data_IF_897157225613
#
_entry.id   IF_897157225613
#
_cell.length_a   1.000
_cell.length_b   1.000
_cell.length_c   1.000
_cell.angle_alpha   90.00
_cell.angle_beta   90.00
_cell.angle_gamma   90.00
#
_symmetry.space_group_name_H-M   'P 1'
#
loop_
_entity.id
_entity.type
_entity.pdbx_description
1 polymer ?
#
# COMPACT_ATOMS: atom_id res chain seq x y z
N UNK A 1 6.73 18.73 -16.01
CA UNK A 1 5.49 18.93 -14.73
C UNK A 1 5.51 17.52 -14.49
N UNK A 2 5.53 17.78 -12.84
CA UNK A 2 5.33 16.52 -11.60
C UNK A 2 3.87 16.44 -11.50
N UNK A 3 2.58 15.45 -11.61
CA UNK A 3 1.35 15.97 -11.27
C UNK A 3 0.51 15.19 -10.43
N UNK A 4 1.65 14.74 -9.49
CA UNK A 4 1.19 13.66 -8.49
C UNK A 4 1.53 12.25 -8.92
N UNK A 5 1.77 11.65 -7.66
CA UNK A 5 2.04 10.35 -7.26
C UNK A 5 3.32 9.52 -8.28
N UNK A 6 4.09 10.37 -8.86
CA UNK A 6 5.68 10.50 -9.36
C UNK A 6 5.08 10.59 -10.25
N UNK A 7 4.06 10.64 -11.45
CA UNK A 7 3.84 10.59 -12.52
C UNK A 7 4.69 12.29 -13.12
N UNK A 8 5.25 12.68 -14.64
CA UNK A 8 6.04 13.83 -14.84
C UNK A 8 5.12 13.61 -16.30
N UNK A 9 4.91 14.90 -16.99
CA UNK A 9 4.13 15.25 -18.37
C UNK A 9 5.33 16.07 -18.78
N UNK A 10 5.55 16.45 -19.99
CA UNK A 10 5.74 16.86 -20.92
C UNK A 10 5.08 18.53 -20.95
N UNK A 11 5.29 19.76 -21.28
CA UNK A 11 4.43 21.11 -21.41
C UNK A 11 3.73 20.35 -22.73
N UNK A 12 4.24 19.74 -24.03
CA UNK A 12 3.12 20.03 -24.63
C UNK A 12 2.06 18.85 -24.73
N UNK A 13 2.23 17.92 -23.54
CA UNK A 13 1.16 17.42 -23.07
C UNK A 13 0.44 17.86 -22.01
N UNK A 14 0.80 18.61 -21.08
CA UNK A 14 0.10 19.26 -20.09
C UNK A 14 -1.14 20.04 -20.90
N UNK A 15 -0.33 20.96 -22.20
CA UNK A 15 -0.84 21.43 -22.57
C UNK A 15 -2.45 20.41 -23.69
N UNK A 16 -1.67 19.80 -24.29
CA UNK A 16 -3.22 18.69 -24.95
C UNK A 16 -3.89 18.66 -23.59
N UNK A 17 -3.27 17.88 -22.51
CA UNK A 17 -4.65 17.87 -21.54
C UNK A 17 -5.51 18.33 -21.13
N UNK A 18 -5.27 19.79 -20.85
CA UNK A 18 -5.98 21.07 -20.89
C UNK A 18 -6.63 21.25 -21.59
N UNK A 19 -6.49 20.78 -23.12
CA UNK A 19 -7.10 21.60 -24.48
C UNK A 19 -8.20 20.71 -24.73
N UNK A 20 -8.09 19.23 -24.65
CA UNK A 20 -8.62 18.02 -24.49
C UNK A 20 -9.79 17.84 -23.47
N UNK A 21 -10.64 18.89 -22.48
CA UNK A 21 -11.06 18.62 -20.95
C UNK A 21 -10.58 17.66 -20.45
N UNK A 22 -10.59 17.13 -19.16
CA UNK A 22 -9.99 16.09 -18.46
C UNK A 22 -10.18 15.08 -19.25
N UNK A 23 -8.79 14.38 -19.52
CA UNK A 23 -9.12 13.14 -20.24
C UNK A 23 -9.53 12.08 -19.41
N UNK A 24 -10.83 11.82 -19.10
CA UNK A 24 -10.79 10.07 -19.07
C UNK A 24 -10.71 9.61 -19.59
N UNK A 25 -9.71 8.71 -19.81
CA UNK A 25 -8.73 7.80 -20.14
C UNK A 25 -9.46 7.01 -20.78
N UNK A 26 -9.89 6.88 -22.30
CA UNK A 26 -10.78 6.06 -22.61
C UNK A 26 -10.30 4.99 -22.22
N UNK A 27 -10.43 4.27 -20.85
CA UNK A 27 -10.69 3.03 -20.61
C UNK A 27 -9.67 1.65 -21.09
N UNK A 28 -8.23 1.45 -20.93
CA UNK A 28 -7.69 0.08 -21.35
C UNK A 28 -9.31 -0.79 -21.44
N UNK A 29 -9.49 -1.19 -22.76
CA UNK A 29 -10.46 -2.29 -22.91
C UNK A 29 -10.27 -3.56 -22.27
N UNK A 30 -10.71 -3.51 -20.60
CA UNK A 30 -10.58 -4.62 -20.15
C UNK A 30 -11.79 -5.16 -19.85
N UNK A 31 -11.88 -6.93 -19.15
CA UNK A 31 -13.21 -7.12 -19.49
C UNK A 31 -14.65 -6.45 -18.06
N UNK A 32 -13.95 -5.50 -17.15
CA UNK A 32 -14.47 -5.60 -15.75
C UNK A 32 -14.10 -3.92 -15.32
N UNK A 33 -14.39 -3.12 -16.03
CA UNK A 33 -14.09 -1.68 -16.31
C UNK A 33 -15.13 -0.99 -15.60
N UNK A 34 -15.48 -1.00 -14.54
CA UNK A 34 -15.99 -0.76 -13.77
C UNK A 34 -15.72 0.83 -13.12
N UNK A 35 -16.62 1.86 -12.89
CA UNK A 35 -16.47 3.03 -13.14
C UNK A 35 -16.31 3.92 -11.82
N UNK A 36 -17.31 3.08 -10.92
CA UNK A 36 -17.98 3.32 -9.30
C UNK A 36 -18.18 2.11 -8.80
N UNK A 37 -18.90 2.32 -7.13
CA UNK A 37 -19.00 0.76 -6.44
C UNK A 37 -20.48 0.49 -7.13
N UNK A 38 -20.99 1.20 -7.62
CA UNK A 38 -22.88 0.56 -7.66
C UNK A 38 -22.49 -0.37 -8.96
N UNK A 39 -21.21 -0.08 -10.32
CA UNK A 39 -20.73 -1.00 -11.38
C UNK A 39 -20.43 -2.12 -10.81
N UNK A 40 -18.90 -2.23 -9.85
CA UNK A 40 -18.22 -2.79 -9.50
C UNK A 40 -18.76 -3.97 -8.59
N UNK A 41 -20.01 -4.00 -7.77
CA UNK A 41 -20.59 -4.68 -6.91
C UNK A 41 -21.51 -5.28 -7.99
N UNK A 42 -22.32 -4.90 -9.17
CA UNK A 42 -23.30 -5.28 -10.40
C UNK A 42 -22.51 -6.70 -11.10
N UNK A 43 -21.28 -5.94 -11.70
CA UNK A 43 -20.49 -6.95 -12.22
C UNK A 43 -19.68 -8.00 -11.77
N UNK A 44 -19.52 -7.89 -10.09
CA UNK A 44 -19.10 -9.11 -9.17
C UNK A 44 -20.09 -10.38 -9.31
N UNK A 45 -21.49 -9.27 -8.70
CA UNK A 45 -23.13 -10.46 -8.78
C UNK A 45 -23.18 -11.17 -10.01
N UNK A 46 -23.13 -10.36 -10.97
CA UNK A 46 -23.28 -10.85 -12.47
C UNK A 46 -22.26 -12.22 -12.65
N UNK A 47 -20.30 -11.78 -12.45
CA UNK A 47 -19.79 -12.85 -13.12
C UNK A 47 -19.47 -14.01 -12.06
N UNK A 48 -19.87 -13.98 -10.59
CA UNK A 48 -19.60 -14.70 -9.40
C UNK A 48 -18.43 -14.36 -9.08
N UNK A 49 -17.45 -13.53 -9.58
CA UNK A 49 -16.36 -13.43 -9.33
C UNK A 49 -15.98 -12.41 -7.98
N UNK A 50 -14.85 -12.54 -6.92
CA UNK A 50 -14.73 -11.19 -6.27
C UNK A 50 -14.29 -10.00 -6.89
N UNK A 51 -14.13 -9.23 -6.00
CA UNK A 51 -13.17 -8.08 -6.58
C UNK A 51 -11.91 -8.28 -6.80
N UNK A 52 -10.73 -9.04 -6.52
CA UNK A 52 -9.39 -9.35 -6.35
C UNK A 52 -9.60 -10.43 -8.06
N UNK A 53 -10.54 -10.96 -7.77
CA UNK A 53 -10.44 -11.86 -9.18
C UNK A 53 -10.56 -10.81 -10.41
N UNK A 54 -12.08 -9.98 -10.34
CA UNK A 54 -11.90 -8.94 -11.66
C UNK A 54 -10.87 -8.09 -11.89
N UNK A 55 -10.34 -7.37 -10.75
CA UNK A 55 -9.37 -6.89 -10.98
C UNK A 55 -8.11 -7.64 -11.40
N UNK A 56 -7.73 -8.93 -11.30
CA UNK A 56 -7.19 -9.90 -11.58
C UNK A 56 -7.04 -10.31 -13.45
N UNK A 57 -8.27 -10.60 -13.49
CA UNK A 57 -8.64 -10.47 -14.85
C UNK A 57 -8.29 -9.68 -15.94
N UNK A 58 -8.33 -7.98 -15.09
CA UNK A 58 -7.83 -7.14 -15.63
C UNK A 58 -6.78 -6.80 -16.00
N UNK A 59 -5.71 -6.95 -15.23
CA UNK A 59 -4.56 -7.03 -15.52
C UNK A 59 -3.62 -7.40 -16.19
N UNK A 60 -4.61 -9.27 -16.22
CA UNK A 60 -3.53 -10.30 -17.34
C UNK A 60 -4.01 -10.00 -18.20
N UNK A 61 -5.36 -8.91 -18.90
CA UNK A 61 -5.07 -8.56 -20.47
C UNK A 61 -3.27 -8.14 -20.67
N UNK A 62 -2.55 -7.39 -19.93
CA UNK A 62 -1.34 -6.75 -20.13
C UNK A 62 -0.25 -7.85 -19.90
N UNK A 63 -0.34 -8.54 -18.85
CA UNK A 63 0.80 -9.23 -18.31
C UNK A 63 -0.11 -11.11 -18.27
N UNK A 64 1.10 -11.49 -17.62
CA UNK A 64 1.16 -12.79 -17.47
C UNK A 64 0.65 -13.10 -15.78
N UNK A 65 0.09 -14.06 -15.42
CA UNK A 65 -0.18 -14.85 -14.48
C UNK A 65 0.81 -14.70 -13.64
N UNK A 66 2.39 -14.93 -14.00
CA UNK A 66 3.41 -15.16 -13.49
C UNK A 66 3.98 -13.88 -13.68
N UNK A 67 4.26 -12.90 -13.98
CA UNK A 67 4.32 -11.79 -14.18
C UNK A 67 3.80 -10.56 -12.96
N UNK A 68 2.62 -10.96 -13.08
CA UNK A 68 1.44 -10.10 -12.06
C UNK A 68 1.50 -10.60 -10.40
N UNK A 69 2.04 -12.05 -10.27
CA UNK A 69 2.11 -12.46 -9.13
C UNK A 69 3.88 -11.92 -8.66
N UNK A 70 4.74 -12.43 -9.39
CA UNK A 70 5.76 -11.83 -9.03
C UNK A 70 6.03 -10.16 -8.35
N UNK A 71 4.90 -9.55 -9.80
CA UNK A 71 4.98 -7.96 -9.07
C UNK A 71 3.66 -7.47 -8.14
N UNK A 72 3.55 -8.24 -7.77
CA UNK A 72 2.52 -8.19 -6.41
C UNK A 72 3.46 -8.49 -5.32
N UNK A 73 3.97 -9.87 -5.39
CA UNK A 73 5.01 -10.40 -4.07
C UNK A 73 6.17 -9.35 -4.06
N UNK A 74 6.70 -8.85 -5.40
CA UNK A 74 7.77 -7.95 -5.19
C UNK A 74 7.37 -6.43 -4.35
N UNK A 75 6.16 -5.76 -5.01
CA UNK A 75 5.38 -5.07 -3.78
C UNK A 75 5.43 -5.48 -2.57
N UNK A 76 4.87 -6.35 -1.90
CA UNK A 76 4.50 -6.42 -0.91
C UNK A 76 6.07 -6.51 -0.25
N UNK A 77 6.80 -7.40 -0.73
CA UNK A 77 8.79 -7.53 -0.02
C UNK A 77 9.57 -6.32 0.41
N UNK A 78 9.08 -5.26 -1.11
CA UNK A 78 9.47 -4.07 -0.57
C UNK A 78 8.65 -3.05 0.27
N UNK A 79 7.48 -3.44 0.53
CA UNK A 79 6.89 -2.44 1.79
C UNK A 79 6.96 -3.41 3.21
N UNK A 80 7.44 -4.58 3.17
CA UNK A 80 7.71 -5.43 4.25
C UNK A 80 9.21 -4.60 4.63
N UNK A 81 10.13 -4.82 3.80
CA UNK A 81 11.60 -4.06 3.86
C UNK A 81 11.28 -2.59 4.33
N UNK A 82 10.81 -1.93 4.08
CA UNK A 82 10.74 -0.65 4.26
C UNK A 82 10.29 -0.59 5.71
N UNK A 83 8.80 -1.48 6.40
CA UNK A 83 8.89 -1.80 7.94
C UNK A 83 10.01 -1.60 8.44
N UNK A 84 10.37 -2.88 8.39
CA UNK A 84 12.01 -3.58 9.09
C UNK A 84 12.62 -2.54 9.18
N UNK A 85 13.24 -1.85 7.98
CA UNK A 85 13.81 -0.96 8.57
C UNK A 85 13.57 0.41 9.40
N UNK A 86 12.23 0.82 8.88
CA UNK A 86 11.95 1.90 9.68
C UNK A 86 11.72 1.14 11.78
N UNK A 87 11.33 -0.25 12.10
CA UNK A 87 11.63 -0.65 13.27
C UNK A 87 13.26 -0.97 13.64
N UNK A 88 13.80 -0.79 12.97
CA UNK A 88 15.80 -1.39 13.23
C UNK A 88 16.49 0.53 13.54
N UNK A 89 16.08 1.27 12.97
CA UNK A 89 16.51 2.29 12.63
C UNK A 89 16.37 3.50 14.09
N UNK A 90 17.33 4.44 14.79
CA UNK A 90 16.79 5.42 15.52
C UNK A 90 17.66 6.53 15.06
N UNK A 91 17.49 7.18 15.82
CA UNK A 91 18.02 8.84 15.90
C UNK A 91 17.12 10.26 15.13
N UNK A 92 17.50 10.93 14.99
CA UNK A 92 17.24 12.13 14.35
C UNK A 92 16.70 12.41 12.87
N UNK A 93 15.54 12.32 12.50
CA UNK A 93 15.62 12.64 11.50
C UNK A 93 15.77 14.13 10.52
N UNK A 94 16.09 13.78 8.96
CA UNK A 94 16.48 15.13 8.48
C UNK A 94 15.75 16.40 8.61
N UNK A 95 15.94 17.56 8.41
CA UNK A 95 14.79 18.32 7.78
C UNK A 95 15.33 19.68 9.01
N UNK A 96 15.81 19.39 9.93
CA UNK A 96 15.94 20.81 10.43
C UNK A 96 14.93 21.11 12.16
N UNK A 97 13.51 19.98 12.29
CA UNK A 97 12.92 19.92 12.71
C UNK A 97 12.94 19.35 14.65
N UNK A 98 14.46 18.79 14.29
CA UNK A 98 15.01 17.76 15.31
C UNK A 98 14.14 16.76 15.80
N UNK A 99 13.17 16.48 14.99
CA UNK A 99 11.95 15.10 14.80
C UNK A 99 12.60 13.99 15.56
N UNK A 100 12.94 13.33 16.64
CA UNK A 100 13.23 11.55 16.63
C UNK A 100 12.09 10.63 15.95
N UNK A 101 13.29 9.67 15.76
CA UNK A 101 12.65 8.59 14.97
C UNK A 101 12.17 7.47 16.67
N UNK A 102 10.69 7.18 16.95
CA UNK A 102 9.99 6.77 17.40
C UNK A 102 9.82 5.23 17.28
N UNK A 103 9.61 4.96 16.03
CA UNK A 103 9.13 3.26 15.77
C UNK A 103 9.55 2.32 15.78
N UNK A 104 10.56 2.36 16.47
CA UNK A 104 11.99 0.95 17.33
C UNK A 104 11.28 1.29 18.54
N UNK A 105 11.32 2.23 19.49
CA UNK A 105 11.13 2.08 20.91
C UNK A 105 9.97 1.81 20.95
N UNK A 106 9.08 1.93 20.66
CA UNK A 106 7.11 2.03 20.69
C UNK A 106 7.35 0.70 20.46
N UNK A 107 7.62 0.07 19.19
CA UNK A 107 7.86 -1.57 18.93
C UNK A 107 8.56 -2.25 20.02
N UNK A 108 9.75 -1.97 20.72
CA UNK A 108 9.96 -2.87 21.35
C UNK A 108 9.51 -2.85 23.08
N UNK A 109 9.03 -1.94 22.91
CA UNK A 109 8.44 -1.56 24.42
C UNK A 109 6.63 -2.88 24.25
N UNK A 110 6.43 -2.33 22.69
CA UNK A 110 5.18 -3.00 22.51
C UNK A 110 4.96 -4.51 22.28
N UNK A 111 6.45 -4.94 21.92
CA UNK A 111 6.99 -6.57 21.94
C UNK A 111 7.02 -6.90 23.45
N UNK A 112 7.39 -6.08 24.43
CA UNK A 112 7.74 -6.89 25.70
C UNK A 112 6.48 -6.82 26.64
N UNK A 113 5.65 -5.97 26.06
CA UNK A 113 4.46 -5.86 27.09
C UNK A 113 3.15 -7.02 26.36
N UNK A 114 3.68 -7.54 25.04
CA UNK A 114 2.79 -8.49 24.62
C UNK A 114 3.24 -9.91 25.10
N UNK A 115 4.92 -10.22 25.04
CA UNK A 115 5.09 -10.96 26.09
C UNK A 115 4.98 -11.26 27.50
N UNK A 116 4.61 -10.20 28.27
CA UNK A 116 4.31 -10.25 29.39
C UNK A 116 2.84 -10.48 29.61
N UNK A 117 1.88 -10.98 28.53
CA UNK A 117 0.90 -10.70 28.59
C UNK A 117 0.03 -9.51 29.45
N UNK A 118 0.55 -8.16 29.51
CA UNK A 118 -0.39 -6.95 29.94
C UNK A 118 -1.71 -7.27 29.25
N UNK A 119 -2.57 -6.91 29.77
CA UNK A 119 -3.98 -6.50 28.86
C UNK A 119 -4.03 -4.82 28.36
N UNK A 120 -3.62 -5.06 27.66
CA UNK A 120 -3.66 -3.59 26.43
C UNK A 120 -5.24 -3.52 25.57
N UNK A 121 -6.48 -2.94 26.07
CA UNK A 121 -7.24 -2.79 25.25
C UNK A 121 -7.08 -2.03 24.15
N UNK A 122 -5.70 -1.41 23.31
CA UNK A 122 -6.07 -0.73 22.47
C UNK A 122 -4.53 -1.29 21.68
N UNK A 123 -4.22 -2.72 22.00
CA UNK A 123 -2.90 -3.21 21.28
C UNK A 123 -3.17 -3.11 20.18
N UNK A 124 -4.31 -3.51 19.59
CA UNK A 124 -4.51 -3.50 18.16
C UNK A 124 -4.12 -2.12 17.34
N UNK A 125 -4.61 -0.89 17.72
CA UNK A 125 -4.23 0.32 17.35
C UNK A 125 -3.06 0.31 17.55
N UNK A 126 -2.03 -0.02 18.84
CA UNK A 126 -0.84 0.60 18.97
C UNK A 126 -0.11 -0.29 17.51
N UNK A 127 0.19 -1.57 17.52
CA UNK A 127 0.50 -2.31 16.42
C UNK A 127 0.71 -1.33 14.99
N UNK A 128 -0.67 -1.39 14.64
CA UNK A 128 -0.88 -0.42 13.66
C UNK A 128 -0.47 1.02 13.14
N UNK A 129 -0.58 1.54 14.34
CA UNK A 129 0.10 2.68 14.71
C UNK A 129 1.32 2.78 14.16
N UNK A 130 2.14 1.64 15.40
CA UNK A 130 3.74 1.40 15.03
C UNK A 130 4.34 1.19 13.86
N UNK A 131 3.84 0.27 12.76
CA UNK A 131 3.82 -0.16 11.63
C UNK A 131 3.86 1.68 10.62
N UNK A 132 3.05 1.91 10.96
CA UNK A 132 2.48 2.90 10.11
C UNK A 132 3.76 3.93 10.09
N UNK A 133 3.97 4.41 11.28
CA UNK A 133 5.24 5.47 11.54
C UNK A 133 6.27 4.74 11.19
N UNK A 134 6.39 3.25 11.23
CA UNK A 134 7.93 2.93 10.71
C UNK A 134 8.08 3.22 8.90
N UNK A 135 7.11 3.29 8.54
CA UNK A 135 7.50 3.82 7.30
C UNK A 135 7.79 5.40 6.76
N UNK A 136 6.89 5.71 7.53
CA UNK A 136 6.88 7.31 7.47
C UNK A 136 8.18 8.01 7.63
N UNK A 137 8.31 7.35 9.04
CA UNK A 137 9.82 7.83 9.64
C UNK A 137 10.54 7.38 8.53
N UNK A 138 10.93 5.91 7.62
CA UNK A 138 11.75 5.60 6.62
C UNK A 138 11.50 6.45 5.09
N UNK A 139 10.31 7.26 5.22
CA UNK A 139 9.95 8.26 4.01
C UNK A 139 10.59 9.41 4.47
N UNK A 140 10.22 9.82 5.65
CA UNK A 140 11.20 11.45 5.80
C UNK A 140 12.46 11.08 6.12
N UNK A 141 13.13 10.20 6.51
CA UNK A 141 14.68 10.14 5.95
C UNK A 141 15.03 9.75 4.40
N UNK A 142 14.47 9.68 3.47
CA UNK A 142 14.52 9.95 2.34
C UNK A 142 14.89 7.72 1.84
N UNK A 143 14.17 6.81 2.65
CA UNK A 143 14.35 5.57 2.43
C UNK A 143 13.53 5.47 1.27
N UNK A 144 14.09 3.91 0.95
CA UNK A 144 12.87 3.47 0.10
C UNK A 144 11.26 3.26 0.62
N UNK A 145 10.53 3.57 -0.39
CA UNK A 145 8.86 3.38 0.09
C UNK A 145 8.74 3.02 -1.07
N UNK A 146 6.99 2.31 -0.85
CA UNK A 146 6.39 2.26 -1.85
C UNK A 146 4.63 3.33 -1.97
N UNK A 147 4.67 4.00 -2.75
CA UNK A 147 3.74 5.15 -3.20
C UNK A 147 2.12 4.11 -2.83
N UNK A 148 1.48 4.45 -2.16
CA UNK A 148 -0.08 3.87 -1.43
C UNK A 148 -1.09 4.88 -1.35
N UNK A 149 -1.30 6.01 -2.25
CA UNK A 149 -0.92 6.09 -3.53
C UNK A 149 -0.13 7.24 -3.85
N UNK A 150 0.74 7.74 -2.69
CA UNK A 150 1.73 8.54 -2.39
C UNK A 150 2.77 8.08 -1.50
N UNK A 151 3.62 8.78 -1.70
CA UNK A 151 4.67 9.09 -0.85
C UNK A 151 4.47 8.95 0.78
N UNK A 152 3.29 10.08 1.17
CA UNK A 152 2.67 10.84 2.24
C UNK A 152 2.29 9.79 2.95
N UNK A 153 1.39 8.78 1.98
CA UNK A 153 -0.06 7.85 2.41
C UNK A 153 0.72 6.48 2.48
N UNK A 154 2.45 6.54 2.49
CA UNK A 154 2.53 5.44 2.03
C UNK A 154 2.76 4.15 3.42
N UNK A 155 2.40 4.79 4.57
CA UNK A 155 1.89 3.72 5.43
C UNK A 155 1.05 2.52 5.71
N UNK A 156 0.06 3.53 5.32
CA UNK A 156 -1.38 2.54 5.56
C UNK A 156 -1.17 1.39 5.25
N UNK A 157 -1.65 1.12 3.96
CA UNK A 157 -1.58 -0.21 3.37
C UNK A 157 -0.49 -1.41 4.08
N UNK A 158 0.54 -0.79 3.89
CA UNK A 158 1.35 -1.93 4.62
C UNK A 158 1.28 -2.11 5.79
N UNK A 159 1.22 -0.98 7.18
CA UNK A 159 0.56 -1.33 8.36
C UNK A 159 -0.49 -2.27 8.14
N UNK A 160 -1.84 -2.20 7.73
CA UNK A 160 -2.69 -3.05 7.93
C UNK A 160 -2.50 -4.58 7.45
N UNK A 161 -1.65 -4.50 6.39
CA UNK A 161 -0.97 -5.66 6.25
C UNK A 161 -0.35 -6.75 6.37
N UNK A 162 0.84 -5.78 7.27
CA UNK A 162 1.47 -6.45 8.60
C UNK A 162 0.80 -7.11 9.42
N UNK A 163 -0.26 -6.20 9.54
CA UNK A 163 -0.79 -6.00 11.08
C UNK A 163 -2.13 -7.65 11.05
N UNK A 164 -2.22 -8.14 9.91
CA UNK A 164 -2.80 -8.81 9.57
C UNK A 164 -2.28 -10.24 9.01
N UNK A 165 -0.48 -10.00 8.99
CA UNK A 165 0.39 -11.12 8.92
C UNK A 165 0.60 -12.07 10.56
N UNK A 166 0.69 -10.45 10.94
CA UNK A 166 1.11 -10.93 12.39
C UNK A 166 -0.30 -11.83 13.11
N UNK A 167 -0.82 -11.34 13.23
CA UNK A 167 -2.19 -11.77 14.04
C UNK A 167 -2.88 -13.22 13.75
N UNK A 168 -3.05 -12.99 12.11
CA UNK A 168 -4.30 -14.25 11.56
C UNK A 168 -2.79 -15.77 10.80
N UNK A 169 -2.70 -16.19 11.79
CA UNK A 169 -2.00 -17.70 10.97
C UNK A 169 -2.55 -18.39 9.91
N UNK A 170 -3.47 -17.71 9.43
CA UNK A 170 -4.47 -18.57 8.03
C UNK A 170 -3.91 -17.21 6.60
N UNK A 171 -3.20 -16.47 7.27
CA UNK A 171 -3.02 -15.66 6.04
C UNK A 171 -1.81 -16.34 5.35
N UNK A 172 -2.07 -16.51 4.14
CA UNK A 172 -0.81 -17.02 3.12
C UNK A 172 -0.80 -16.01 1.62
N UNK A 173 0.31 -16.70 0.86
CA UNK A 173 0.78 -16.00 -0.10
C UNK A 173 -0.51 -15.28 -0.81
N UNK A 174 -1.54 -16.21 -1.76
CA UNK A 174 -2.85 -15.63 -1.97
C UNK A 174 -3.20 -14.86 -1.74
N UNK A 175 -3.79 -14.84 -0.44
CA UNK A 175 -4.46 -13.48 0.22
C UNK A 175 -3.78 -12.27 0.31
N UNK A 176 -2.56 -12.50 0.53
CA UNK A 176 -2.03 -10.93 0.27
C UNK A 176 -2.19 -10.28 -1.13
N UNK A 177 -1.82 -11.58 -2.21
CA UNK A 177 -2.19 -10.82 -3.43
C UNK A 177 -3.62 -10.24 -3.76
N UNK A 178 -4.49 -10.93 -3.28
CA UNK A 178 -5.66 -10.95 -3.39
C UNK A 178 -6.44 -9.34 -2.84
N UNK A 179 -5.34 -8.85 -1.10
CA UNK A 179 -5.64 -7.88 -0.57
C UNK A 179 -5.04 -6.46 -1.24
N UNK A 180 -3.81 -6.86 -2.08
CA UNK A 180 -3.49 -5.66 -2.88
C UNK A 180 -3.94 -5.59 -4.18
N UNK A 181 -4.70 -6.59 -4.41
CA UNK A 181 -5.34 -6.32 -6.05
C UNK A 181 -7.18 -5.86 -5.32
N UNK A 182 -7.70 -5.98 -4.17
CA UNK A 182 -8.63 -5.37 -4.09
C UNK A 182 -8.74 -4.10 -3.22
N UNK A 183 -7.39 -3.39 -3.04
CA UNK A 183 -7.01 -2.19 -2.64
C UNK A 183 -6.39 -1.53 -4.14
N UNK A 184 -6.67 -1.70 -4.84
CA UNK A 184 -5.91 -1.23 -6.30
C UNK A 184 -7.17 -0.82 -7.44
#
# INVERSE_FOLDING_TARGET
YSIGGGFVVSEEELQRMKAKGSVTSEGKKVPYPFKNAVEMLSMAAKSGLSIADMKRVNEETQMTREELDAGLDGIWSAMKGCIERGLSQDGIMPGGLKVRRRARQLHDRLQEQWRQNRPNPLLANDWLSIYAMAVNEENAAGGRVVTAPTNGAAGTLPAVLRYWLHFHPEADQPSIRDFLLTAA
#
